data_IF_755099333565
#
_entry.id   IF_755099333565
#
_cell.length_a   1.000
_cell.length_b   1.000
_cell.length_c   1.000
_cell.angle_alpha   90.00
_cell.angle_beta   90.00
_cell.angle_gamma   90.00
#
_symmetry.space_group_name_H-M   'P 1'
#
loop_
_entity.id
_entity.type
_entity.pdbx_description
1 polymer ?
#
# COMPACT_ATOMS: atom_id res chain seq x y z
N UNK A 1 -9.52 -22.07 -4.98
CA UNK A 1 -9.14 -21.45 -3.77
C UNK A 1 -7.89 -20.85 -3.87
N UNK A 2 -7.50 -20.25 -4.17
CA UNK A 2 -5.93 -19.47 -4.71
C UNK A 2 -5.67 -18.49 -3.33
N UNK A 3 -4.16 -19.18 -2.87
CA UNK A 3 -3.02 -18.24 -2.42
C UNK A 3 -2.70 -16.69 -3.32
N UNK A 4 -3.05 -15.76 -2.11
CA UNK A 4 -2.79 -14.60 -3.15
C UNK A 4 -2.20 -13.65 -2.18
N UNK A 5 -0.88 -12.99 -2.38
CA UNK A 5 -0.19 -12.06 -1.76
C UNK A 5 -0.12 -10.80 -2.23
N UNK A 6 -1.50 -9.60 -1.74
CA UNK A 6 -0.63 -8.37 -2.45
C UNK A 6 -0.01 -7.03 -1.53
N UNK A 7 1.02 -6.45 -2.08
CA UNK A 7 2.40 -6.35 -1.31
C UNK A 7 1.91 -4.46 -1.65
N UNK A 8 0.84 -3.63 -1.42
CA UNK A 8 1.09 -2.25 -1.44
C UNK A 8 1.96 -1.19 -0.78
N UNK A 9 2.69 -0.70 -1.47
CA UNK A 9 3.67 -0.19 -1.57
C UNK A 9 4.92 -0.77 -1.06
N UNK A 10 5.40 -1.56 -2.05
CA UNK A 10 6.37 -2.28 -1.89
C UNK A 10 7.92 -1.93 -1.98
N UNK A 11 8.20 -0.54 -1.93
CA UNK A 11 9.40 0.00 -1.79
C UNK A 11 10.93 -0.98 -2.44
N UNK A 12 11.79 -1.17 -1.71
CA UNK A 12 12.67 -2.31 -1.89
C UNK A 12 12.61 -3.77 -1.40
N UNK A 13 11.41 -3.58 -1.13
CA UNK A 13 10.58 -4.96 -1.21
C UNK A 13 11.44 -5.65 0.49
N UNK A 14 11.19 -5.00 1.28
CA UNK A 14 11.60 -5.06 2.55
C UNK A 14 10.42 -6.20 3.17
N UNK A 15 9.21 -5.25 3.18
CA UNK A 15 7.92 -5.86 3.51
C UNK A 15 7.03 -7.52 3.14
N UNK A 16 7.44 -7.56 1.25
CA UNK A 16 7.29 -8.48 0.75
C UNK A 16 8.13 -9.93 1.29
N UNK A 17 9.80 -9.69 1.77
CA UNK A 17 10.54 -10.19 2.04
C UNK A 17 10.15 -11.09 3.56
N UNK A 18 9.34 -10.37 4.18
CA UNK A 18 9.15 -11.06 5.21
C UNK A 18 7.27 -11.07 5.03
N UNK A 19 6.90 -11.21 4.54
CA UNK A 19 5.69 -11.62 4.52
C UNK A 19 5.54 -13.26 3.82
N UNK A 20 6.99 -12.94 2.52
CA UNK A 20 6.65 -14.76 1.90
C UNK A 20 7.17 -15.52 3.21
N UNK A 21 8.50 -14.74 4.15
CA UNK A 21 8.61 -15.46 5.20
C UNK A 21 7.09 -16.21 6.18
N UNK A 22 6.49 -15.23 6.59
CA UNK A 22 5.65 -15.84 7.18
C UNK A 22 4.79 -16.17 6.99
N UNK A 23 3.81 -16.53 5.75
CA UNK A 23 2.91 -17.21 5.26
C UNK A 23 3.62 -18.27 4.65
N UNK A 24 4.98 -18.53 4.46
CA UNK A 24 5.39 -19.34 3.91
C UNK A 24 5.57 -19.86 2.31
N UNK A 25 5.02 -18.07 1.45
CA UNK A 25 4.61 -17.94 0.30
C UNK A 25 5.79 -18.77 -0.78
N UNK A 26 5.27 -19.42 -1.76
CA UNK A 26 5.88 -20.39 -2.69
C UNK A 26 6.09 -20.14 -3.90
N UNK A 27 5.87 -20.93 -5.01
CA UNK A 27 5.58 -20.74 -5.79
C UNK A 27 4.20 -21.29 -6.72
N UNK A 28 3.21 -21.79 -5.68
CA UNK A 28 2.08 -21.86 -5.79
C UNK A 28 0.96 -20.71 -5.43
N UNK A 29 1.59 -19.58 -5.19
CA UNK A 29 1.36 -18.09 -4.49
C UNK A 29 0.95 -17.35 -5.83
N UNK A 30 -0.01 -16.80 -5.98
CA UNK A 30 -0.26 -15.34 -6.57
C UNK A 30 0.33 -14.51 -6.07
N UNK A 31 1.63 -13.43 -6.20
CA UNK A 31 2.20 -12.60 -5.50
C UNK A 31 2.25 -11.33 -6.89
N UNK A 32 1.37 -10.51 -6.21
CA UNK A 32 1.34 -9.30 -6.80
C UNK A 32 2.04 -7.67 -6.07
N UNK A 33 2.96 -7.03 -6.41
CA UNK A 33 3.35 -5.78 -5.57
C UNK A 33 2.71 -4.41 -6.65
N UNK A 34 2.95 -3.67 -5.93
CA UNK A 34 2.32 -1.88 -6.08
C UNK A 34 3.41 -1.12 -5.57
N UNK A 35 3.88 -0.32 -6.53
CA UNK A 35 4.91 0.96 -6.12
C UNK A 35 5.21 1.81 -6.85
N UNK A 36 4.51 3.00 -6.67
CA UNK A 36 4.24 4.11 -6.70
C UNK A 36 5.01 5.33 -7.42
N UNK A 37 6.42 4.88 -6.79
CA UNK A 37 7.61 5.96 -7.23
C UNK A 37 8.31 5.17 -8.46
N UNK A 38 8.57 5.69 -9.10
CA UNK A 38 9.44 5.24 -10.43
C UNK A 38 10.83 4.42 -10.00
N UNK A 39 11.31 5.50 -9.36
CA UNK A 39 12.46 5.11 -8.96
C UNK A 39 12.74 4.04 -8.29
N UNK A 40 12.05 3.99 -6.75
CA UNK A 40 12.33 2.73 -6.50
C UNK A 40 11.34 1.74 -6.63
N UNK A 41 10.48 1.52 -7.60
CA UNK A 41 10.06 -0.01 -8.28
C UNK A 41 11.17 -0.11 -9.56
N UNK A 42 11.79 0.73 -10.65
CA UNK A 42 13.05 0.27 -11.07
C UNK A 42 14.18 -0.33 -10.31
N UNK A 43 14.43 0.02 -8.95
CA UNK A 43 15.34 -0.41 -7.65
C UNK A 43 14.75 -1.80 -7.53
N UNK A 44 13.60 -1.86 -7.31
CA UNK A 44 12.84 -3.27 -6.63
C UNK A 44 13.01 -4.50 -7.46
N UNK A 45 12.67 -3.93 -8.86
CA UNK A 45 12.66 -5.10 -10.13
C UNK A 45 14.27 -5.44 -10.46
N UNK A 46 15.10 -4.53 -10.53
CA UNK A 46 16.44 -4.19 -10.69
C UNK A 46 16.98 -5.73 -9.25
N UNK A 47 16.35 -5.32 -8.46
CA UNK A 47 17.12 -6.39 -7.42
C UNK A 47 15.88 -7.54 -7.28
N UNK A 48 15.14 -7.74 -7.17
CA UNK A 48 14.36 -8.99 -7.45
C UNK A 48 13.86 -10.20 -8.58
N UNK A 49 14.67 -9.88 -9.45
CA UNK A 49 14.62 -10.71 -10.48
C UNK A 49 14.55 -12.25 -10.31
N UNK A 50 15.12 -12.86 -9.11
CA UNK A 50 14.93 -13.85 -8.53
C UNK A 50 13.62 -14.33 -8.41
N UNK A 51 12.72 -13.49 -7.94
CA UNK A 51 11.55 -13.69 -7.57
C UNK A 51 10.83 -13.66 -8.53
N UNK A 52 10.87 -13.22 -9.87
CA UNK A 52 9.76 -12.88 -10.96
C UNK A 52 9.29 -13.69 -11.39
N UNK A 53 9.65 -15.19 -11.51
CA UNK A 53 8.45 -16.17 -12.09
C UNK A 53 6.92 -16.61 -11.24
N UNK A 54 6.91 -15.75 -10.23
CA UNK A 54 5.68 -15.69 -9.34
C UNK A 54 5.19 -14.33 -9.06
N UNK A 55 5.98 -13.17 -9.26
CA UNK A 55 5.87 -12.14 -8.77
C UNK A 55 5.13 -11.45 -9.95
N UNK A 56 3.96 -10.73 -9.99
CA UNK A 56 4.11 -9.61 -11.25
C UNK A 56 3.79 -8.13 -10.36
N UNK A 57 4.77 -7.48 -10.48
CA UNK A 57 4.95 -6.13 -10.30
C UNK A 57 4.85 -4.91 -11.74
N UNK A 58 3.79 -4.03 -10.42
CA UNK A 58 3.36 -2.75 -11.21
C UNK A 58 4.13 -1.71 -10.34
N UNK A 59 4.41 -0.86 -11.62
CA UNK A 59 4.49 0.72 -11.11
C UNK A 59 3.64 1.38 -11.07
N UNK A 60 2.53 1.64 -10.15
CA UNK A 60 1.21 2.46 -10.05
C UNK A 60 1.32 2.66 -8.34
N UNK A 61 0.34 3.47 -8.49
CA UNK A 61 -0.04 3.73 -7.06
C UNK A 61 -1.72 3.20 -6.99
N UNK A 62 -1.85 2.99 -5.40
CA UNK A 62 -3.14 2.08 -4.90
C UNK A 62 -3.97 2.36 -4.56
N UNK A 63 -5.12 3.16 -4.89
CA UNK A 63 -6.04 4.15 -4.54
C UNK A 63 -7.40 3.84 -4.52
N UNK A 64 -8.49 4.43 -5.23
CA UNK A 64 -10.01 4.21 -5.19
C UNK A 64 -10.71 4.54 -5.89
N UNK A 65 -9.74 4.57 -7.23
CA UNK A 65 -10.00 4.92 -8.35
C UNK A 65 -9.26 4.37 -9.28
N UNK A 66 -9.68 4.73 -10.70
CA UNK A 66 -8.67 4.28 -12.00
C UNK A 66 -8.36 4.93 -12.52
N UNK A 67 -7.13 5.55 -12.74
CA UNK A 67 -6.71 6.46 -13.72
C UNK A 67 -5.27 6.77 -14.27
N UNK A 68 -5.12 8.26 -13.81
CA UNK A 68 -3.83 8.55 -12.95
C UNK A 68 -3.75 9.67 -12.13
N UNK A 69 -2.33 10.02 -10.98
CA UNK A 69 -2.34 10.50 -10.12
C UNK A 69 -0.93 11.16 -10.11
N UNK A 70 -0.85 12.03 -8.89
CA UNK A 70 0.62 13.16 -8.95
C UNK A 70 0.87 12.13 -7.71
N UNK A 71 2.40 11.64 -7.86
CA UNK A 71 2.44 11.38 -6.55
C UNK A 71 4.13 12.23 -6.04
N UNK A 72 3.89 13.15 -4.41
CA UNK A 72 4.82 13.79 -4.14
C UNK A 72 6.11 12.49 -3.95
N UNK A 73 7.16 12.93 -4.72
CA UNK A 73 8.84 12.23 -4.06
C UNK A 73 9.50 12.68 -2.84
N UNK A 74 9.66 11.76 -2.13
CA UNK A 74 10.41 12.67 -0.89
C UNK A 74 12.03 12.19 -1.76
N UNK A 75 12.64 13.51 -1.50
CA UNK A 75 14.38 13.59 -1.80
C UNK A 75 15.01 13.15 -0.51
N UNK A 76 16.33 11.79 -0.90
CA UNK A 76 16.75 11.78 0.29
C UNK A 76 17.20 12.92 0.98
N UNK A 77 17.43 13.42 2.09
CA UNK A 77 17.81 14.43 2.69
C UNK A 77 19.60 14.07 2.83
N UNK A 78 20.02 12.40 3.03
CA UNK A 78 21.44 12.33 2.53
C UNK A 78 22.04 10.91 1.80
N UNK A 79 22.69 10.51 1.36
CA UNK A 79 23.20 9.52 0.43
C UNK A 79 22.65 8.40 1.30
N UNK A 80 21.64 7.44 0.96
CA UNK A 80 21.60 6.42 1.17
C UNK A 80 19.93 6.55 2.46
N UNK A 81 19.47 8.05 2.05
CA UNK A 81 18.38 8.18 1.96
C UNK A 81 17.32 8.01 1.36
N UNK A 82 16.00 6.59 1.71
CA UNK A 82 15.69 6.12 0.06
C UNK A 82 13.97 6.56 -0.43
N UNK A 83 13.99 7.49 0.23
CA UNK A 83 12.78 8.36 -0.40
C UNK A 83 11.19 7.73 0.44
N UNK A 84 10.95 6.91 1.21
CA UNK A 84 10.44 6.03 2.10
C UNK A 84 8.86 6.89 2.25
N UNK A 85 9.16 7.82 1.80
CA UNK A 85 7.42 8.63 2.48
C UNK A 85 6.95 9.23 1.29
N UNK A 86 7.13 8.76 -0.06
CA UNK A 86 6.58 9.21 -1.28
C UNK A 86 4.91 8.92 -1.30
N UNK A 87 4.65 10.32 -1.08
CA UNK A 87 2.79 10.21 -1.04
C UNK A 87 2.41 11.02 -2.22
N UNK A 88 0.89 10.02 -2.38
CA UNK A 88 -0.35 10.62 -3.22
C UNK A 88 -0.99 11.75 -2.53
N UNK A 89 -1.03 11.94 -1.37
CA UNK A 89 -1.73 13.04 -0.60
C UNK A 89 -1.13 14.21 -0.80
N UNK A 90 -2.15 14.94 -0.95
CA UNK A 90 -1.37 17.06 -1.54
C UNK A 90 -0.61 17.31 0.24
N UNK A 91 0.93 18.31 -0.24
CA UNK A 91 1.32 18.77 0.98
C UNK A 91 0.84 19.52 2.05
N UNK A 92 -0.42 19.84 1.49
CA UNK A 92 -1.02 21.07 2.18
C UNK A 92 -2.00 20.00 3.34
N UNK A 93 -2.44 18.89 3.08
CA UNK A 93 -3.01 18.24 4.13
C UNK A 93 -2.18 16.88 4.66
N UNK A 94 -0.37 17.04 4.16
CA UNK A 94 0.28 15.88 4.78
C UNK A 94 1.93 16.71 5.62
N UNK A 95 1.91 16.03 6.73
CA UNK A 95 3.06 16.44 7.34
C UNK A 95 3.70 15.66 8.10
N UNK A 96 3.98 14.33 7.62
CA UNK A 96 4.49 13.69 7.81
C UNK A 96 6.06 13.56 9.48
N UNK A 97 6.42 14.96 9.66
CA UNK A 97 7.31 15.31 10.38
C UNK A 97 6.79 16.57 11.23
N UNK A 98 6.11 17.24 11.45
CA UNK A 98 5.74 18.27 12.49
C UNK A 98 6.53 19.52 11.34
N UNK A 99 6.26 19.41 10.05
CA UNK A 99 5.97 20.20 9.37
C UNK A 99 7.76 20.62 8.67
N UNK A 100 8.70 19.48 8.96
CA UNK A 100 10.03 19.50 9.04
C UNK A 100 10.03 19.40 7.73
N UNK A 101 10.19 18.08 7.67
CA UNK A 101 10.46 17.41 6.07
C UNK A 101 9.46 17.51 4.42
N UNK A 102 8.25 18.85 4.77
CA UNK A 102 7.95 19.47 3.68
C UNK A 102 9.14 19.60 2.46
N UNK A 103 10.07 19.95 3.12
CA UNK A 103 11.19 20.81 2.31
C UNK A 103 11.96 19.28 1.73
N UNK A 104 11.51 18.07 1.86
CA UNK A 104 12.27 17.07 0.95
C UNK A 104 11.61 16.37 -0.23
N UNK A 105 10.04 16.93 -0.20
CA UNK A 105 9.31 16.57 -1.32
C UNK A 105 9.50 18.10 -2.38
N UNK A 106 10.34 17.66 -3.22
CA UNK A 106 11.22 18.37 -4.32
C UNK A 106 10.78 18.03 -5.47
N UNK A 107 10.28 17.01 -5.69
CA UNK A 107 10.25 16.54 -7.11
C UNK A 107 8.63 15.60 -6.83
N UNK A 108 8.00 15.87 -8.36
CA UNK A 108 6.51 14.79 -8.02
C UNK A 108 6.67 14.28 -9.71
N UNK A 109 6.05 13.27 -9.83
CA UNK A 109 5.44 12.27 -10.41
C UNK A 109 4.29 12.04 -11.03
N UNK A 110 3.74 11.96 -12.42
CA UNK A 110 1.88 11.39 -12.62
C UNK A 110 2.80 9.96 -13.32
N UNK A 111 1.78 9.19 -12.48
CA UNK A 111 1.97 7.88 -12.21
C UNK A 111 0.21 7.16 -12.50
N UNK A 112 0.34 6.10 -13.10
CA UNK A 112 -0.79 5.52 -13.42
C UNK A 112 -1.36 5.09 -11.88
N UNK A 113 -2.43 4.59 -11.85
CA UNK A 113 -3.37 4.50 -10.38
C UNK A 113 -4.35 3.59 -10.52
N UNK A 114 -4.20 2.57 -9.65
CA UNK A 114 -5.42 1.63 -9.86
C UNK A 114 -6.48 1.60 -8.26
N UNK A 115 -7.79 1.51 -8.85
CA UNK A 115 -8.81 1.09 -7.62
C UNK A 115 -8.74 -0.27 -6.99
N UNK A 116 -8.16 -0.57 -5.82
CA UNK A 116 -7.76 -1.69 -5.48
C UNK A 116 -9.21 -2.73 -4.82
N UNK A 117 -10.23 -1.89 -4.55
CA UNK A 117 -11.65 -2.76 -5.05
C UNK A 117 -12.20 -3.35 -6.31
N UNK A 118 -11.85 -2.53 -7.37
CA UNK A 118 -12.11 -3.06 -8.78
C UNK A 118 -11.73 -3.99 -8.96
N UNK A 119 -9.60 -4.46 -8.39
CA UNK A 119 -8.53 -5.14 -9.23
C UNK A 119 -9.21 -5.94 -8.41
N UNK A 120 -8.98 -6.61 -7.19
CA UNK A 120 -9.76 -7.69 -6.26
C UNK A 120 -11.23 -7.81 -6.97
N UNK A 121 -11.76 -7.38 -7.22
CA UNK A 121 -13.07 -8.29 -7.54
C UNK A 121 -13.19 -8.68 -9.01
N UNK A 122 -11.70 -7.75 -9.84
CA UNK A 122 -11.77 -8.60 -11.20
C UNK A 122 -10.97 -9.75 -11.51
N UNK A 123 -9.94 -10.33 -10.75
CA UNK A 123 -8.97 -10.52 -9.95
C UNK A 123 -9.24 -12.18 -9.69
N UNK A 124 -9.51 -12.08 -8.59
CA UNK A 124 -9.56 -13.25 -7.75
C UNK A 124 -11.43 -13.51 -7.35
N UNK A 125 -11.78 -14.24 -6.30
CA UNK A 125 -12.99 -14.76 -5.63
C UNK A 125 -12.38 -14.29 -4.23
N UNK A 126 -14.23 -14.51 -3.81
CA UNK A 126 -14.24 -14.37 -1.95
C UNK A 126 -13.77 -15.89 -1.44
N UNK A 127 -13.79 -16.41 -2.25
CA UNK A 127 -13.17 -17.93 -1.76
C UNK A 127 -11.75 -18.37 -1.70
N UNK A 128 -10.88 -17.34 -2.45
CA UNK A 128 -9.13 -17.06 -2.71
C UNK A 128 -9.11 -17.16 -1.14
N UNK A 129 -7.97 -17.10 -0.56
CA UNK A 129 -7.18 -16.92 0.58
C UNK A 129 -6.38 -15.77 0.29
N UNK A 130 -6.83 -14.54 0.43
CA UNK A 130 -5.91 -12.86 -0.41
C UNK A 130 -5.43 -12.42 0.97
N UNK A 131 -4.37 -12.25 1.30
CA UNK A 131 -3.02 -11.35 2.09
C UNK A 131 -2.55 -10.53 1.79
N UNK A 132 -3.02 -9.16 2.59
CA UNK A 132 -2.45 -7.89 2.59
C UNK A 132 -2.01 -7.33 3.17
N UNK A 133 0.10 -6.74 2.49
CA UNK A 133 0.63 -5.89 3.52
C UNK A 133 -0.08 -4.49 2.63
N UNK A 134 -0.06 -3.81 3.78
CA UNK A 134 -0.72 -2.27 2.91
C UNK A 134 -0.05 -0.50 3.54
N UNK A 135 0.81 0.13 3.19
CA UNK A 135 1.66 0.90 3.76
C UNK A 135 1.77 2.02 2.24
N UNK A 136 0.67 2.23 2.00
CA UNK A 136 0.49 3.11 0.69
C UNK A 136 0.52 4.80 1.56
N UNK A 137 1.45 5.43 2.25
CA UNK A 137 1.72 6.68 2.10
C UNK A 137 0.47 7.41 2.74
N UNK A 138 -0.96 7.27 3.64
CA UNK A 138 -1.71 7.96 3.83
C UNK A 138 -2.88 7.81 2.80
N UNK A 139 -2.76 6.85 1.90
CA UNK A 139 -3.78 6.64 0.60
C UNK A 139 -5.20 5.52 1.58
N UNK A 140 -4.28 4.72 2.85
CA UNK A 140 -5.06 3.91 3.34
C UNK A 140 -6.60 3.63 3.70
N UNK A 141 -7.08 5.33 3.98
CA UNK A 141 -8.14 5.81 4.62
C UNK A 141 -9.02 5.16 2.85
N UNK A 142 -9.06 6.16 2.05
CA UNK A 142 -10.13 6.50 0.77
C UNK A 142 -9.89 5.14 0.27
N UNK A 143 -8.95 3.77 0.22
CA UNK A 143 -8.92 2.77 -0.51
C UNK A 143 -9.82 1.82 0.36
N UNK A 144 -9.47 1.97 1.45
CA UNK A 144 -9.98 0.91 2.90
C UNK A 144 -11.74 1.29 2.82
N UNK A 145 -11.93 2.18 2.50
CA UNK A 145 -13.38 3.27 2.73
C UNK A 145 -13.96 2.62 1.57
N UNK A 146 -13.88 2.61 0.48
CA UNK A 146 -14.20 2.28 -0.69
C UNK A 146 -14.18 0.25 -1.28
N UNK A 147 -12.99 -0.24 -0.23
CA UNK A 147 -13.68 -1.57 -0.21
C UNK A 147 -14.63 -2.09 0.62
N UNK A 148 -14.63 -1.33 1.82
CA UNK A 148 -16.07 -1.61 2.85
C UNK A 148 -17.35 -1.47 1.95
N UNK A 149 -17.30 -0.15 1.31
CA UNK A 149 -18.69 0.23 0.73
C UNK A 149 -18.76 -0.61 -0.75
N UNK A 150 -18.09 -1.18 -1.22
CA UNK A 150 -18.26 -2.38 -2.57
C UNK A 150 -18.28 -3.70 -1.96
N UNK A 151 -18.11 -3.79 -0.53
CA UNK A 151 -18.14 -5.83 -0.03
C UNK A 151 -16.63 -5.54 -0.34
N UNK A 152 -15.50 -5.84 -1.17
CA UNK A 152 -14.53 -6.06 -1.44
C UNK A 152 -13.47 -6.39 -0.61
N UNK A 153 -13.71 -5.95 0.99
CA UNK A 153 -12.76 -6.30 1.53
C UNK A 153 -13.10 -7.74 2.44
N UNK A 154 -14.66 -7.81 2.21
CA UNK A 154 -15.01 -9.12 2.61
C UNK A 154 -14.27 -10.29 1.92
N UNK A 155 -13.43 -10.03 0.85
CA UNK A 155 -12.46 -11.09 0.12
C UNK A 155 -11.27 -11.63 0.80
N UNK A 156 -10.91 -10.49 2.05
CA UNK A 156 -9.57 -10.73 2.76
C UNK A 156 -9.49 -11.51 3.89
N UNK A 157 -8.68 -12.19 3.98
CA UNK A 157 -8.28 -13.01 4.81
C UNK A 157 -7.30 -12.41 6.26
N UNK A 158 -6.62 -11.78 5.68
CA UNK A 158 -5.56 -11.55 6.45
C UNK A 158 -4.84 -10.19 5.78
N UNK A 159 -5.00 -8.87 6.76
CA UNK A 159 -4.59 -7.65 6.23
C UNK A 159 -3.31 -7.10 7.00
N UNK A 160 -2.24 -6.61 7.14
CA UNK A 160 -1.41 -5.26 7.79
C UNK A 160 -1.69 -4.26 7.33
N UNK A 161 -1.73 -3.40 8.01
CA UNK A 161 -1.88 -1.58 7.55
C UNK A 161 -0.59 -0.92 8.89
N UNK A 162 0.54 0.20 7.51
CA UNK A 162 0.74 1.36 8.70
C UNK A 162 -0.25 2.32 8.33
N UNK A 163 -0.80 2.47 9.53
CA UNK A 163 -1.28 3.98 9.58
C UNK A 163 -0.78 4.86 10.15
N UNK A 164 -1.27 5.56 8.87
CA UNK A 164 -0.49 7.03 8.69
C UNK A 164 -1.07 8.01 9.56
N UNK A 165 -2.24 8.02 10.41
CA UNK A 165 -3.59 9.09 11.06
C UNK A 165 -2.43 10.52 11.26
N UNK A 166 -1.38 10.15 11.93
CA UNK A 166 -0.16 11.08 13.51
C UNK A 166 0.27 11.79 12.13
N UNK A 167 0.26 11.68 11.04
CA UNK A 167 0.82 12.73 9.91
C UNK A 167 0.04 13.62 9.20
N UNK A 168 -1.13 13.58 8.97
CA UNK A 168 -2.06 14.57 8.80
C UNK A 168 -2.09 16.01 9.40
N UNK A 169 -2.76 16.45 9.14
CA UNK A 169 -2.84 18.28 9.06
C UNK A 169 -4.42 18.09 10.46
N UNK A 170 -4.91 17.47 9.58
CA UNK A 170 -6.51 17.00 10.58
C UNK A 170 -6.34 15.85 11.46
N UNK A 171 -5.20 15.04 11.63
CA UNK A 171 -5.01 14.10 12.15
C UNK A 171 -6.12 13.47 12.96
N UNK A 172 -7.07 14.45 14.14
CA UNK A 172 -7.88 13.50 14.69
C UNK A 172 -9.03 12.93 14.10
N UNK A 173 -9.63 13.66 12.96
CA UNK A 173 -10.58 12.91 11.98
C UNK A 173 -10.08 11.92 11.22
N UNK A 174 -8.70 11.82 10.60
CA UNK A 174 -8.04 10.66 10.35
C UNK A 174 -8.18 9.45 11.12
N UNK A 175 -7.53 10.00 12.60
CA UNK A 175 -7.78 8.66 13.38
C UNK A 175 -9.25 8.11 13.31
N UNK A 176 -10.69 9.07 13.65
CA UNK A 176 -11.46 8.67 13.97
C UNK A 176 -11.85 7.94 12.64
N UNK A 177 -11.80 7.57 11.22
CA UNK A 177 -11.38 7.09 10.47
C UNK A 177 -10.97 5.70 10.20
N UNK A 178 -9.88 6.03 10.77
CA UNK A 178 -8.95 4.76 11.30
C UNK A 178 -9.68 3.86 12.27
N UNK A 179 -10.02 4.60 13.29
CA UNK A 179 -10.94 3.48 14.49
C UNK A 179 -12.17 2.92 14.02
N UNK A 180 -13.10 3.55 12.90
CA UNK A 180 -13.99 2.60 12.19
C UNK A 180 -13.59 1.72 10.90
N UNK A 181 -12.56 1.81 10.15
CA UNK A 181 -11.81 1.01 9.58
C UNK A 181 -11.76 -0.33 10.37
N UNK A 182 -10.71 -0.07 11.52
CA UNK A 182 -10.46 -1.06 12.22
C UNK A 182 -11.58 -1.96 12.94
N UNK A 183 -12.52 -1.21 13.55
CA UNK A 183 -13.76 -1.92 13.94
C UNK A 183 -14.21 -2.69 13.12
N UNK A 184 -14.60 -2.17 11.60
CA UNK A 184 -15.32 -3.29 10.49
C UNK A 184 -14.56 -4.20 10.68
N UNK A 185 -13.46 -4.18 10.35
CA UNK A 185 -12.51 -5.39 9.72
C UNK A 185 -12.19 -6.55 11.68
N UNK A 186 -12.60 -6.28 12.44
CA UNK A 186 -13.11 -6.69 13.36
C UNK A 186 -14.24 -7.50 13.57
N UNK A 187 -15.23 -6.83 13.32
CA UNK A 187 -16.47 -7.45 13.19
C UNK A 187 -16.57 -8.61 11.66
N UNK A 188 -16.22 -8.23 10.93
CA UNK A 188 -15.96 -9.16 9.65
C UNK A 188 -15.13 -10.26 9.78
N UNK A 189 -14.45 -10.33 10.80
CA UNK A 189 -13.68 -11.34 11.78
C UNK A 189 -12.37 -11.25 10.43
N UNK A 190 -11.70 -10.59 9.58
CA UNK A 190 -10.70 -9.60 9.30
C UNK A 190 -9.67 -10.06 9.56
N UNK A 191 -8.42 -10.71 10.00
CA UNK A 191 -7.54 -10.65 10.56
C UNK A 191 -6.49 -9.66 10.27
N UNK A 192 -5.98 -8.83 11.58
CA UNK A 192 -5.59 -7.78 11.37
C UNK A 192 -3.77 -7.92 12.02
N UNK A 193 -2.96 -8.04 11.05
CA UNK A 193 -1.26 -7.82 11.53
C UNK A 193 -0.84 -6.04 12.20
N UNK A 194 0.40 -6.06 12.26
CA UNK A 194 1.12 -5.10 12.36
C UNK A 194 1.91 -4.55 11.37
N UNK A 195 1.83 -3.76 10.78
CA UNK A 195 3.21 -3.30 10.09
C UNK A 195 3.87 -1.98 10.10
N UNK A 196 5.11 -1.69 10.47
CA UNK A 196 6.02 -0.17 11.26
C UNK A 196 7.02 -0.45 10.28
#
# INVERSE_FOLDING_TARGET
MRNVLLDLGTHYGQGLRQFISMFNVDETWNVFTFEANPVTHKIFMDDYHELTPYVTSYNMAVTNFNGSITINIESPPNEGDTGMGSSIIGLDKWDPWDGTLRQNFKTSAEVPCIDLSEFIRTNFKPDDNIVIKMDIEGAEYDTLEKMIVDKTIDYINYISVEWHSRFFTNRDEIFEREQRIRTYLTEHKITQGEWH
#
